data_IF_476594213233
#
_entry.id   IF_476594213233
#
_cell.length_a   1.000
_cell.length_b   1.000
_cell.length_c   1.000
_cell.angle_alpha   90.00
_cell.angle_beta   90.00
_cell.angle_gamma   90.00
#
_symmetry.space_group_name_H-M   'P 1'
#
loop_
_entity.id
_entity.type
_entity.pdbx_description
1 polymer ?
#
# COMPACT_ATOMS: atom_id res chain seq x y z
N UNK A 1 29.77 11.95 -17.88
CA UNK A 1 31.18 11.78 -18.41
C UNK A 1 31.84 13.11 -19.51
N UNK A 2 32.98 13.47 -19.84
CA UNK A 2 33.20 14.35 -20.23
C UNK A 2 33.24 15.89 -19.27
N UNK A 3 34.11 16.32 -18.73
CA UNK A 3 34.58 17.15 -18.01
C UNK A 3 36.13 17.54 -18.74
N UNK A 4 36.19 17.90 -19.79
CA UNK A 4 37.44 18.23 -20.34
C UNK A 4 38.46 18.94 -19.95
N UNK A 5 39.72 18.61 -19.22
CA UNK A 5 40.68 18.86 -18.22
C UNK A 5 41.36 20.20 -19.07
N UNK A 6 41.24 21.66 -18.75
CA UNK A 6 41.82 22.88 -19.52
C UNK A 6 43.03 22.98 -18.47
N UNK A 7 44.41 23.09 -19.03
CA UNK A 7 45.67 23.28 -18.32
C UNK A 7 45.89 24.55 -18.22
N UNK A 8 46.04 24.83 -16.78
CA UNK A 8 46.19 26.63 -16.32
C UNK A 8 47.40 27.12 -16.78
N UNK A 9 48.07 27.60 -17.71
CA UNK A 9 49.45 28.51 -17.85
C UNK A 9 49.75 29.48 -17.06
N UNK A 10 50.99 29.67 -16.43
CA UNK A 10 51.63 30.52 -15.76
C UNK A 10 51.81 32.00 -16.53
N UNK A 11 51.16 32.89 -15.80
CA UNK A 11 51.61 34.03 -16.66
C UNK A 11 50.61 35.06 -15.92
N UNK A 12 51.71 36.22 -15.52
CA UNK A 12 51.88 37.69 -15.09
C UNK A 12 49.72 37.97 -14.47
N UNK A 13 50.62 38.59 -12.95
CA UNK A 13 49.35 38.90 -11.85
C UNK A 13 49.40 40.19 -12.31
N UNK A 14 48.04 40.62 -11.99
CA UNK A 14 47.64 42.14 -11.63
C UNK A 14 46.76 43.04 -12.71
N UNK A 15 45.25 42.76 -12.71
CA UNK A 15 44.74 43.91 -12.80
C UNK A 15 42.99 43.02 -13.28
N UNK A 16 43.39 41.77 -13.99
CA UNK A 16 42.00 41.19 -14.30
C UNK A 16 41.13 40.29 -13.10
N UNK A 17 41.91 40.20 -12.34
CA UNK A 17 41.63 38.67 -11.53
C UNK A 17 39.78 38.81 -10.66
N UNK A 18 39.75 40.28 -10.55
CA UNK A 18 38.44 40.59 -9.58
C UNK A 18 37.48 40.50 -10.13
N UNK A 19 37.01 41.20 -11.58
CA UNK A 19 36.28 41.12 -12.39
C UNK A 19 35.77 39.61 -12.79
N UNK A 20 36.49 38.70 -13.19
CA UNK A 20 36.23 37.37 -13.26
C UNK A 20 35.73 36.85 -12.49
N UNK A 21 36.58 36.66 -10.82
CA UNK A 21 36.11 36.27 -10.09
C UNK A 21 34.53 36.98 -9.25
N UNK A 22 34.17 38.09 -9.44
CA UNK A 22 32.93 38.19 -9.65
C UNK A 22 31.87 38.11 -10.25
N UNK A 23 32.28 37.91 -11.77
CA UNK A 23 31.25 37.11 -12.56
C UNK A 23 31.08 35.89 -12.63
N UNK A 24 32.48 35.07 -12.01
CA UNK A 24 32.12 33.43 -11.46
C UNK A 24 31.22 33.64 -10.07
N UNK A 25 31.00 34.40 -9.20
CA UNK A 25 30.67 34.29 -8.24
C UNK A 25 28.78 34.77 -8.50
N UNK A 26 28.68 35.51 -9.44
CA UNK A 26 27.57 36.28 -9.75
C UNK A 26 26.77 35.00 -10.71
N UNK A 27 27.80 33.85 -11.51
CA UNK A 27 27.03 32.90 -12.21
C UNK A 27 26.67 31.76 -11.31
N UNK A 28 27.37 31.63 -10.45
CA UNK A 28 27.47 30.44 -9.27
C UNK A 28 26.46 30.79 -8.29
N UNK A 29 25.97 32.30 -7.77
CA UNK A 29 24.96 32.47 -7.41
C UNK A 29 23.80 32.18 -8.26
N UNK A 30 23.61 32.98 -9.50
CA UNK A 30 21.98 32.93 -10.41
C UNK A 30 21.55 31.34 -10.65
N UNK A 31 23.32 30.58 -11.11
CA UNK A 31 23.17 28.97 -11.08
C UNK A 31 22.92 27.90 -9.78
N UNK A 32 22.99 28.67 -8.74
CA UNK A 32 22.22 27.74 -7.29
C UNK A 32 20.80 28.38 -6.94
N UNK A 33 20.53 29.89 -7.28
CA UNK A 33 19.02 29.69 -7.20
C UNK A 33 18.38 29.32 -8.62
N UNK A 34 19.14 28.80 -9.53
CA UNK A 34 18.30 28.11 -10.59
C UNK A 34 17.80 26.43 -10.32
N UNK A 35 18.70 26.12 -9.78
CA UNK A 35 18.45 24.85 -9.33
C UNK A 35 17.59 24.67 -8.35
N UNK A 36 17.13 25.35 -7.06
CA UNK A 36 17.12 25.50 -6.30
C UNK A 36 15.40 25.82 -6.65
N UNK A 37 14.80 26.43 -7.44
CA UNK A 37 13.82 26.67 -8.14
C UNK A 37 12.83 25.75 -8.92
N UNK A 38 14.12 24.87 -9.63
CA UNK A 38 13.41 23.44 -10.69
C UNK A 38 13.77 22.42 -9.38
N UNK A 39 14.09 22.53 -7.83
CA UNK A 39 14.05 21.43 -7.42
C UNK A 39 12.41 21.58 -5.96
N UNK A 40 12.37 23.13 -5.89
CA UNK A 40 10.49 23.49 -5.75
C UNK A 40 10.14 22.98 -6.37
N UNK A 41 10.01 23.30 -7.63
CA UNK A 41 8.96 22.72 -8.90
C UNK A 41 8.61 21.26 -8.81
N UNK A 42 9.78 20.35 -8.67
CA UNK A 42 9.82 19.00 -8.66
C UNK A 42 9.07 18.87 -7.62
N UNK A 43 8.98 19.49 -6.51
CA UNK A 43 8.23 19.05 -5.04
C UNK A 43 7.03 19.45 -5.20
N UNK A 44 6.89 20.29 -5.95
CA UNK A 44 5.36 20.45 -6.03
C UNK A 44 4.66 19.88 -6.97
N UNK A 45 5.38 19.49 -8.04
CA UNK A 45 4.49 18.50 -9.03
C UNK A 45 4.69 16.92 -8.40
N UNK A 46 5.61 16.77 -7.77
CA UNK A 46 5.58 15.32 -7.04
C UNK A 46 4.00 15.60 -5.85
N UNK A 47 4.34 16.18 -4.56
CA UNK A 47 2.92 16.85 -3.77
C UNK A 47 1.68 16.83 -4.58
N UNK A 48 1.46 17.30 -5.81
CA UNK A 48 0.13 17.28 -6.49
C UNK A 48 0.14 16.10 -6.90
N UNK A 49 0.90 14.81 -8.16
CA UNK A 49 0.80 14.27 -8.44
C UNK A 49 0.34 13.22 -7.14
N UNK A 50 0.86 13.00 -6.06
CA UNK A 50 0.17 12.24 -4.45
C UNK A 50 -0.85 12.33 -3.74
N UNK A 51 -1.48 13.85 -4.42
CA UNK A 51 -2.72 14.39 -3.91
C UNK A 51 -3.56 13.80 -4.44
N UNK A 52 -3.57 13.71 -5.88
CA UNK A 52 -4.38 13.16 -7.03
C UNK A 52 -4.38 11.43 -6.88
N UNK A 53 -3.23 11.00 -7.04
CA UNK A 53 -3.31 9.64 -5.87
C UNK A 53 -4.30 9.44 -4.80
N UNK A 54 -3.81 9.87 -4.26
CA UNK A 54 -4.34 9.84 -2.67
C UNK A 54 -5.56 10.00 -3.12
N UNK A 55 -6.65 11.11 -4.10
CA UNK A 55 -8.00 10.71 -3.99
C UNK A 55 -8.86 9.65 -4.92
N UNK A 56 -7.93 9.09 -5.73
CA UNK A 56 -8.22 8.01 -6.64
C UNK A 56 -7.93 7.01 -5.69
N UNK A 57 -7.46 6.77 -4.91
CA UNK A 57 -7.45 5.52 -3.54
C UNK A 57 -8.34 5.58 -2.48
N UNK A 58 -8.64 6.79 -2.56
CA UNK A 58 -10.18 7.21 -1.51
C UNK A 58 -11.04 6.92 -2.06
N UNK A 59 -11.41 6.55 -3.49
CA UNK A 59 -12.84 6.05 -4.06
C UNK A 59 -12.89 4.57 -3.87
N UNK A 60 -11.99 3.86 -4.15
CA UNK A 60 -11.46 2.16 -4.29
C UNK A 60 -12.14 1.49 -2.90
N UNK A 61 -12.31 0.26 -2.67
CA UNK A 61 -13.05 -0.17 -1.34
C UNK A 61 -11.72 0.01 -0.67
N UNK A 62 -11.52 0.14 0.56
CA UNK A 62 -10.57 0.21 1.31
C UNK A 62 -10.98 -1.02 2.11
N UNK A 63 -10.05 -2.01 2.50
CA UNK A 63 -10.13 -3.08 3.35
C UNK A 63 -8.98 -2.11 5.14
N UNK A 64 -9.14 -2.93 5.72
CA UNK A 64 -8.46 -3.48 7.12
C UNK A 64 -8.55 -4.96 7.40
N UNK A 65 -7.42 -5.40 7.64
CA UNK A 65 -7.27 -6.86 8.40
C UNK A 65 -6.24 -6.22 9.38
N UNK A 66 -7.17 -7.20 10.26
CA UNK A 66 -6.60 -7.25 11.98
C UNK A 66 -6.93 -8.76 12.53
N UNK A 67 -6.68 -8.77 13.51
CA UNK A 67 -6.88 -10.10 14.79
C UNK A 67 -7.57 -9.39 16.15
N UNK A 68 -8.71 -9.77 16.71
CA UNK A 68 -8.89 -10.33 18.02
C UNK A 68 -8.40 -10.89 19.11
N UNK A 69 -8.42 -10.37 20.24
CA UNK A 69 -7.41 -10.93 21.41
C UNK A 69 -6.86 -11.33 21.26
N UNK A 70 -6.00 -12.50 21.95
CA UNK A 70 -4.81 -13.15 22.16
C UNK A 70 -4.61 -13.88 21.21
N UNK A 71 -3.79 -13.97 20.12
CA UNK A 71 -3.35 -15.05 19.21
C UNK A 71 -2.18 -15.48 19.06
N UNK A 72 -1.92 -16.12 18.43
CA UNK A 72 -0.31 -16.89 18.59
C UNK A 72 0.40 -16.36 17.48
N UNK A 73 1.86 -16.64 17.36
CA UNK A 73 2.57 -15.72 15.99
C UNK A 73 2.26 -16.30 14.86
N UNK A 74 2.26 -17.52 14.51
CA UNK A 74 1.29 -17.96 13.24
C UNK A 74 0.21 -17.37 12.93
N UNK A 75 -0.79 -17.00 13.32
CA UNK A 75 -2.09 -16.26 13.58
C UNK A 75 -1.75 -14.66 13.00
N UNK A 76 -0.95 -13.89 13.35
CA UNK A 76 0.13 -12.84 13.08
C UNK A 76 0.77 -13.12 11.87
N UNK A 77 1.42 -13.57 11.47
CA UNK A 77 2.51 -14.31 9.84
C UNK A 77 0.93 -14.13 8.98
N UNK A 78 -0.05 -14.84 9.56
CA UNK A 78 -1.15 -15.24 8.32
C UNK A 78 -2.19 -13.59 7.79
N UNK A 79 -2.42 -13.33 9.18
CA UNK A 79 -2.53 -11.67 9.23
C UNK A 79 -1.91 -10.92 8.01
N UNK A 80 -0.33 -10.75 8.80
CA UNK A 80 0.32 -10.28 7.79
C UNK A 80 0.91 -10.60 6.14
N UNK A 81 0.56 -11.90 6.16
CA UNK A 81 0.25 -12.04 4.33
C UNK A 81 -0.94 -11.81 3.82
N UNK A 82 -2.01 -11.88 4.66
CA UNK A 82 -3.18 -11.53 4.53
C UNK A 82 -3.61 -9.93 4.11
N UNK A 83 -2.62 -9.05 4.79
CA UNK A 83 -2.70 -7.64 4.10
C UNK A 83 -1.63 -8.08 3.61
N UNK A 84 -0.77 -8.43 2.94
CA UNK A 84 0.18 -8.36 1.59
C UNK A 84 -0.70 -8.27 0.23
N UNK A 85 -1.26 -9.51 0.62
CA UNK A 85 -2.46 -9.78 -0.69
C UNK A 85 -3.74 -8.40 -0.87
N UNK A 86 -4.14 -8.11 -0.23
CA UNK A 86 -4.80 -6.26 -0.14
C UNK A 86 -4.11 -5.38 0.11
N UNK A 87 -2.77 -5.10 -0.79
CA UNK A 87 -2.38 -4.04 -0.97
C UNK A 87 -2.89 -3.53 -2.76
N UNK A 88 -2.94 -2.32 -2.74
CA UNK A 88 -2.35 -1.15 -1.97
C UNK A 88 -3.61 -0.57 -1.11
N UNK A 89 -4.80 -1.26 -1.36
CA UNK A 89 -5.80 -0.48 -0.53
C UNK A 89 -6.17 -0.51 0.99
N UNK A 90 -5.37 -1.08 1.61
CA UNK A 90 -5.29 -1.83 2.93
C UNK A 90 -4.27 -0.96 3.98
N UNK A 91 -4.68 -1.24 5.07
CA UNK A 91 -3.61 -0.30 6.21
C UNK A 91 -2.51 -1.60 6.58
N UNK A 92 -1.27 -1.29 5.75
CA UNK A 92 -0.04 -2.23 6.33
C UNK A 92 0.21 -2.14 7.61
N UNK A 93 0.48 -0.83 7.91
CA UNK A 93 0.98 -0.06 8.97
C UNK A 93 0.34 0.01 10.41
N UNK A 94 -1.25 -0.61 10.10
CA UNK A 94 -1.77 -0.30 10.71
C UNK A 94 -1.41 -1.61 12.66
N UNK A 95 -0.96 -1.26 13.77
CA UNK A 95 -0.88 -2.21 14.35
C UNK A 95 -1.61 -2.18 15.90
N UNK A 96 -2.42 -3.53 15.65
CA UNK A 96 -3.27 -3.99 16.93
C UNK A 96 -2.53 -4.02 18.09
N UNK A 97 -3.08 -3.43 19.09
CA UNK A 97 -3.07 -3.44 20.35
C UNK A 97 -3.67 -4.15 21.24
N UNK A 98 -3.45 -4.96 22.16
CA UNK A 98 -4.27 -5.18 23.28
C UNK A 98 -5.35 -4.87 23.58
N UNK A 99 -5.15 -3.31 23.89
CA UNK A 99 -6.05 -2.25 24.40
C UNK A 99 -7.40 -1.75 23.88
N UNK A 100 -6.94 -2.29 22.21
CA UNK A 100 -7.82 -1.81 20.94
C UNK A 100 -9.29 -2.53 20.67
N UNK A 101 -10.39 -2.56 20.79
CA UNK A 101 -11.65 -2.78 21.03
C UNK A 101 -12.14 -2.87 19.29
N UNK A 102 -13.46 -4.25 18.65
CA UNK A 102 -13.03 -4.13 17.67
C UNK A 102 -14.09 -3.10 17.33
N UNK A 103 -14.54 -2.32 17.77
CA UNK A 103 -15.72 -0.76 17.65
C UNK A 103 -14.64 -0.02 17.29
N UNK A 104 -13.86 0.23 17.84
CA UNK A 104 -12.70 1.32 17.49
C UNK A 104 -11.89 1.27 16.30
N UNK A 105 -12.12 0.17 15.47
CA UNK A 105 -11.64 -0.14 14.49
C UNK A 105 -12.58 0.35 12.89
N UNK A 106 -14.03 -0.13 13.59
CA UNK A 106 -15.62 0.31 12.72
C UNK A 106 -15.29 1.87 12.94
N UNK A 107 -15.10 2.24 14.06
CA UNK A 107 -15.59 3.72 14.03
C UNK A 107 -14.59 4.66 13.27
N UNK A 108 -13.35 4.28 13.76
CA UNK A 108 -11.92 5.03 12.68
C UNK A 108 -12.28 4.49 11.69
N UNK A 109 -11.95 3.59 11.46
CA UNK A 109 -12.28 2.95 9.70
C UNK A 109 -13.55 3.56 9.04
N UNK A 110 -14.12 3.73 9.74
CA UNK A 110 -15.65 4.57 8.82
C UNK A 110 -14.83 6.31 8.47
N UNK A 111 -14.22 6.54 8.83
CA UNK A 111 -13.72 8.21 9.23
C UNK A 111 -12.95 7.88 8.00
N UNK A 112 -11.41 6.99 8.13
CA UNK A 112 -10.83 6.57 6.96
C UNK A 112 -11.39 6.25 5.82
N UNK A 113 -12.37 6.01 5.18
CA UNK A 113 -13.52 5.91 4.27
C UNK A 113 -13.27 4.15 4.21
N UNK A 114 -13.04 3.03 5.24
CA UNK A 114 -12.82 1.91 5.09
C UNK A 114 -14.14 0.85 4.80
N UNK A 115 -14.43 0.38 4.08
CA UNK A 115 -15.15 -0.41 3.65
C UNK A 115 -15.79 -1.76 4.14
N UNK A 116 -14.59 -2.60 3.98
CA UNK A 116 -14.20 -3.82 4.64
C UNK A 116 -13.07 -4.09 5.98
N UNK A 117 -13.60 -4.97 6.82
CA UNK A 117 -12.76 -5.54 8.31
C UNK A 117 -12.88 -6.98 7.98
N UNK A 118 -11.64 -7.44 7.65
CA UNK A 118 -11.16 -8.61 7.94
C UNK A 118 -10.49 -8.72 9.50
N UNK A 119 -10.92 -9.83 10.08
CA UNK A 119 -10.90 -10.02 11.32
C UNK A 119 -10.54 -11.58 11.70
N UNK A 120 -9.42 -11.99 12.18
CA UNK A 120 -9.20 -13.12 12.39
C UNK A 120 -9.04 -13.21 13.89
N UNK A 121 -10.14 -14.30 14.69
CA UNK A 121 -10.39 -14.27 16.07
C UNK A 121 -9.90 -16.03 16.22
N UNK A 122 -9.02 -16.36 17.05
CA UNK A 122 -8.44 -17.24 17.83
C UNK A 122 -9.29 -17.57 18.80
N UNK A 123 -10.56 -18.79 18.52
CA UNK A 123 -11.06 -19.27 19.45
C UNK A 123 -10.26 -20.37 20.51
N UNK A 124 -11.30 -21.57 20.97
CA UNK A 124 -10.59 -22.67 21.64
C UNK A 124 -9.79 -23.43 21.10
N UNK A 125 -10.95 -24.15 20.13
CA UNK A 125 -10.38 -24.85 19.43
C UNK A 125 -10.49 -25.09 17.93
N UNK A 126 -10.81 -23.66 17.59
CA UNK A 126 -10.83 -23.50 15.96
C UNK A 126 -10.08 -21.36 15.60
N UNK A 127 -9.98 -21.67 14.77
CA UNK A 127 -9.69 -19.54 14.01
C UNK A 127 -10.83 -19.74 13.35
N UNK A 128 -11.20 -18.35 13.31
CA UNK A 128 -12.52 -17.82 12.37
C UNK A 128 -12.33 -16.69 12.09
N UNK A 129 -11.96 -16.48 10.87
CA UNK A 129 -12.05 -15.17 10.45
C UNK A 129 -13.78 -14.42 9.85
N UNK A 130 -13.71 -13.28 10.30
CA UNK A 130 -14.60 -12.50 10.12
C UNK A 130 -14.31 -11.18 9.04
N UNK A 131 -15.80 -11.40 8.24
CA UNK A 131 -15.66 -10.21 6.70
C UNK A 131 -16.77 -9.19 7.27
N UNK A 132 -16.72 -7.80 7.74
CA UNK A 132 -17.39 -7.13 8.08
C UNK A 132 -17.60 -5.88 7.12
N UNK A 133 -18.54 -5.48 6.55
CA UNK A 133 -18.61 -4.03 6.02
C UNK A 133 -19.24 -3.51 6.82
N UNK A 134 -18.48 -2.18 6.78
CA UNK A 134 -18.04 -1.02 7.88
C UNK A 134 -19.07 0.06 7.40
N UNK A 135 -19.69 1.06 7.95
CA UNK A 135 -20.38 0.96 8.92
C UNK A 135 -21.50 0.73 9.38
N UNK A 136 -22.42 0.44 8.57
CA UNK A 136 -23.69 -1.05 8.14
C UNK A 136 -23.27 -1.77 7.38
N UNK A 137 -23.89 -3.07 7.65
CA UNK A 137 -23.77 -4.22 6.91
C UNK A 137 -24.03 -5.56 7.49
N UNK A 138 -23.80 -6.42 6.54
CA UNK A 138 -23.52 -8.09 7.07
C UNK A 138 -22.18 -8.22 7.35
N UNK A 139 -22.00 -9.54 8.22
CA UNK A 139 -20.98 -9.69 8.81
C UNK A 139 -20.97 -11.32 8.15
N UNK A 140 -19.79 -12.01 7.54
CA UNK A 140 -19.36 -12.95 7.24
C UNK A 140 -19.20 -13.50 8.29
N UNK A 141 -19.06 -14.98 8.56
CA UNK A 141 -18.12 -15.67 9.89
C UNK A 141 -17.61 -17.26 8.94
N UNK A 142 -16.63 -16.95 8.92
CA UNK A 142 -15.81 -17.97 8.45
C UNK A 142 -15.00 -19.23 9.14
N UNK A 143 -15.08 -20.76 9.58
CA UNK A 143 -14.59 -21.05 9.99
C UNK A 143 -13.30 -21.48 9.66
N UNK A 144 -12.46 -21.34 9.52
CA UNK A 144 -10.86 -21.93 9.49
C UNK A 144 -10.56 -23.15 9.42
N UNK A 145 -10.60 -24.06 8.36
CA UNK A 145 -10.04 -25.56 8.49
C UNK A 145 -8.74 -25.81 8.62
N UNK A 146 -7.91 -25.10 7.47
CA UNK A 146 -6.59 -25.57 7.66
C UNK A 146 -5.93 -23.85 6.87
N UNK A 147 -4.90 -23.76 7.47
CA UNK A 147 -4.26 -22.41 6.84
C UNK A 147 -2.71 -23.07 6.56
N UNK A 148 -2.20 -22.05 5.54
CA UNK A 148 -0.92 -22.11 5.43
C UNK A 148 0.12 -20.95 5.08
N UNK A 149 1.03 -20.98 5.42
CA UNK A 149 1.85 -19.62 5.56
C UNK A 149 2.98 -19.14 4.23
N UNK A 150 2.65 -18.21 3.77
CA UNK A 150 3.32 -17.76 2.61
C UNK A 150 4.86 -18.28 2.66
N UNK A 151 5.46 -18.47 3.62
CA UNK A 151 7.07 -18.62 4.16
C UNK A 151 6.93 -20.20 4.20
N UNK A 152 5.72 -20.86 4.19
CA UNK A 152 5.99 -22.43 3.90
C UNK A 152 5.84 -22.83 2.57
N UNK A 153 4.71 -21.81 1.58
CA UNK A 153 4.41 -22.95 0.64
C UNK A 153 6.12 -22.07 -0.32
N UNK A 154 6.61 -20.93 -0.51
CA UNK A 154 7.88 -20.28 -0.95
C UNK A 154 8.85 -21.10 -0.35
N UNK A 155 9.50 -22.26 0.71
CA UNK A 155 10.29 -22.94 0.95
C UNK A 155 9.76 -24.55 -0.04
N UNK A 156 8.67 -24.46 0.01
CA UNK A 156 8.16 -25.78 -0.08
C UNK A 156 8.23 -26.27 -1.81
N UNK A 157 8.50 -24.75 -2.39
CA UNK A 157 8.22 -24.79 -4.42
C UNK A 157 9.52 -24.79 -4.73
N UNK A 158 9.65 -25.66 -5.25
CA UNK A 158 10.85 -26.00 -6.18
C UNK A 158 11.36 -24.60 -7.05
N UNK A 159 10.04 -23.79 -7.33
CA UNK A 159 10.94 -22.70 -8.34
C UNK A 159 10.34 -21.38 -6.84
N UNK A 160 11.46 -20.90 -5.95
CA UNK A 160 11.08 -19.91 -5.92
C UNK A 160 10.78 -18.50 -6.30
N UNK A 161 9.31 -18.32 -6.17
CA UNK A 161 8.83 -16.96 -6.82
C UNK A 161 8.77 -16.16 -5.64
N UNK A 162 9.78 -15.10 -5.51
CA UNK A 162 9.69 -13.64 -4.72
C UNK A 162 9.18 -12.21 -5.75
N UNK A 163 7.92 -12.39 -5.73
CA UNK A 163 7.10 -11.58 -6.07
C UNK A 163 7.06 -10.37 -5.29
N UNK A 164 7.75 -9.24 -5.02
CA UNK A 164 7.36 -8.00 -4.02
C UNK A 164 6.82 -7.31 -4.63
N UNK A 165 7.11 -7.18 -5.73
CA UNK A 165 6.49 -5.63 -6.75
C UNK A 165 5.43 -6.26 -7.02
N UNK A 166 4.50 -7.61 -7.12
CA UNK A 166 3.07 -7.54 -7.14
C UNK A 166 2.51 -7.45 -6.42
N UNK A 167 2.79 -7.18 -5.16
CA UNK A 167 1.56 -6.20 -4.10
C UNK A 167 1.55 -5.08 -4.36
N UNK A 168 1.80 -4.19 -5.65
CA UNK A 168 1.61 -2.92 -5.85
C UNK A 168 0.74 -2.19 -6.50
N UNK A 169 0.30 -3.46 -7.36
CA UNK A 169 -1.45 -3.66 -8.10
C UNK A 169 -2.31 -4.58 -7.14
N UNK A 170 -3.60 -3.62 -7.18
CA UNK A 170 -4.92 -5.00 -6.53
C UNK A 170 -4.36 -5.95 -7.11
N UNK A 171 -5.51 -7.15 -6.47
CA UNK A 171 -5.77 -8.36 -6.94
C UNK A 171 -6.43 -8.04 -7.57
N UNK A 172 -6.53 -9.30 -8.98
CA UNK A 172 -7.71 -9.99 -9.66
C UNK A 172 -8.48 -10.60 -8.74
N UNK A 173 -9.84 -11.12 -8.77
CA UNK A 173 -10.69 -11.88 -7.91
C UNK A 173 -11.14 -12.37 -9.12
N UNK A 174 -10.97 -13.94 -8.99
CA UNK A 174 -11.63 -15.08 -9.46
C UNK A 174 -12.80 -15.64 -8.98
N UNK A 175 -14.18 -15.49 -9.40
CA UNK A 175 -15.22 -16.74 -8.51
C UNK A 175 -15.62 -17.78 -9.31
N UNK A 176 -15.14 -18.72 -8.68
CA UNK A 176 -15.53 -20.23 -9.48
C UNK A 176 -16.67 -20.80 -8.44
N UNK A 177 -17.57 -21.31 -8.85
CA UNK A 177 -18.53 -22.74 -8.38
C UNK A 177 -19.91 -21.53 -7.98
N UNK A 178 -19.45 -19.97 -8.05
CA UNK A 178 -20.86 -19.63 -6.95
C UNK A 178 -22.25 -20.05 -8.20
N UNK A 179 -23.06 -20.48 -8.38
CA UNK A 179 -23.85 -20.92 -8.99
C UNK A 179 -25.08 -19.82 -8.18
N UNK A 180 -25.76 -18.89 -9.03
CA UNK A 180 -27.07 -18.54 -8.65
C UNK A 180 -28.06 -19.42 -7.87
N UNK A 181 -28.09 -20.88 -8.18
CA UNK A 181 -29.26 -21.80 -7.81
C UNK A 181 -28.57 -22.64 -6.40
N UNK A 182 -27.37 -22.16 -5.55
CA UNK A 182 -26.82 -22.46 -4.46
C UNK A 182 -27.29 -22.26 -2.65
N UNK A 183 -28.23 -20.64 -3.29
CA UNK A 183 -29.13 -20.28 -2.40
C UNK A 183 -28.36 -18.80 -1.80
N UNK A 184 -29.38 -17.77 -1.59
CA UNK A 184 -29.26 -16.46 -1.45
C UNK A 184 -28.16 -15.83 -0.72
N UNK A 185 -27.67 -16.67 0.10
CA UNK A 185 -26.36 -16.78 0.99
C UNK A 185 -25.27 -16.40 0.52
N UNK A 186 -25.39 -17.76 -0.55
CA UNK A 186 -23.72 -17.84 -1.54
C UNK A 186 -23.69 -16.70 -2.20
N UNK A 187 -25.13 -16.15 -3.12
CA UNK A 187 -24.56 -15.03 -3.73
C UNK A 187 -24.37 -13.33 -2.95
N UNK A 188 -24.95 -13.47 -1.42
CA UNK A 188 -24.26 -12.54 -0.65
C UNK A 188 -22.76 -12.50 -0.42
N UNK A 189 -22.10 -13.76 -0.30
CA UNK A 189 -20.87 -14.07 -0.26
C UNK A 189 -20.32 -13.64 -1.52
N UNK A 190 -20.52 -13.74 -2.52
CA UNK A 190 -19.88 -13.85 -3.76
C UNK A 190 -20.12 -11.65 -4.33
N UNK A 191 -21.22 -11.21 -3.99
CA UNK A 191 -21.10 -9.62 -3.77
C UNK A 191 -20.00 -9.36 -2.69
N UNK A 192 -19.81 -9.72 -1.68
CA UNK A 192 -19.11 -9.41 -0.61
C UNK A 192 -17.41 -9.17 -0.98
N UNK A 193 -17.03 -10.67 -1.54
CA UNK A 193 -15.91 -10.85 -2.26
C UNK A 193 -15.65 -9.79 -3.71
N UNK A 194 -17.07 -9.41 -4.58
CA UNK A 194 -16.57 -8.97 -5.72
C UNK A 194 -16.04 -7.39 -5.04
N UNK A 195 -17.44 -7.04 -4.04
CA UNK A 195 -17.18 -5.84 -3.67
C UNK A 195 -15.82 -4.75 -3.05
N UNK A 196 -15.08 -6.05 -2.03
CA UNK A 196 -14.08 -5.90 -1.62
C UNK A 196 -12.84 -5.29 -2.16
N UNK A 197 -12.65 -5.48 -3.46
CA UNK A 197 -11.59 -4.95 -4.68
C UNK A 197 -12.16 -4.47 -5.08
N UNK A 198 -11.32 -3.16 -6.55
CA UNK A 198 -11.86 -2.36 -7.03
C UNK A 198 -12.09 -3.87 -8.31
N UNK A 199 -13.32 -2.75 -9.02
CA UNK A 199 -13.90 -3.26 -10.57
C UNK A 199 -13.23 -3.47 -11.15
N UNK A 200 -13.36 -4.27 -12.05
CA UNK A 200 -11.78 -4.25 -13.40
C UNK A 200 -13.09 -4.54 -14.24
N UNK A 201 -13.24 -2.92 -15.13
CA UNK A 201 -14.18 -2.97 -16.64
C UNK A 201 -13.26 -3.37 -17.41
N UNK A 202 -13.89 -4.14 -17.94
CA UNK A 202 -13.45 -4.80 -19.07
C UNK A 202 -13.14 -4.55 -20.23
N UNK A 203 -13.96 -3.23 -20.55
CA UNK A 203 -14.34 -2.28 -21.71
C UNK A 203 -13.79 -1.32 -21.61
N UNK A 204 -11.74 -1.72 -21.77
CA UNK A 204 -11.02 -0.38 -22.47
C UNK A 204 -9.78 -1.15 -23.24
#
# INVERSE_FOLDING_TARGET
MYISTATLSKGSANHWGLNKLIACFIILSVSKNIIDFEKHEENMMKQKSSEETERKLLKEPHSIVIHRGKVGQFVRSLEHDMRAIMEPFTASKLKVMKRNNLKDFIVNGAVLGVTHLLVLTRGENSITLRIIRSPQGPTLSFRIKEYTLARHIISASKRKMHFQRLFISAPLVVMSGFNSNCGRHVQLVQSIFQNMFPTVNVDT
#
